data_IF_575582590483
#
_entry.id   IF_575582590483
#
_cell.length_a   1.000
_cell.length_b   1.000
_cell.length_c   1.000
_cell.angle_alpha   90.00
_cell.angle_beta   90.00
_cell.angle_gamma   90.00
#
_symmetry.space_group_name_H-M   'P 1'
#
loop_
_entity.id
_entity.type
_entity.pdbx_description
1 polymer ?
#
# COMPACT_ATOMS: atom_id res chain seq x y z
N UNK A 1 -6.34 9.11 11.15
CA UNK A 1 -7.87 9.63 11.24
C UNK A 1 -8.26 9.45 10.53
N UNK A 2 -9.91 8.79 10.47
CA UNK A 2 -10.66 8.66 9.39
C UNK A 2 -10.96 6.82 9.67
N UNK A 3 -10.36 6.04 10.35
CA UNK A 3 -10.61 4.57 10.73
C UNK A 3 -9.73 4.20 9.20
N UNK A 4 -8.45 4.78 8.82
CA UNK A 4 -7.51 4.15 7.43
C UNK A 4 -6.70 3.93 8.54
N UNK A 5 -6.01 2.82 8.00
CA UNK A 5 -5.01 2.34 8.76
C UNK A 5 -3.79 2.24 7.93
N UNK A 6 -2.62 2.97 8.06
CA UNK A 6 -1.37 2.88 6.55
C UNK A 6 -0.61 2.32 7.73
N UNK A 7 -0.36 1.48 9.21
CA UNK A 7 0.78 0.87 9.16
C UNK A 7 -0.09 -0.11 10.09
N UNK A 8 -0.75 -0.96 10.04
CA UNK A 8 -1.24 -2.07 11.03
C UNK A 8 -0.88 -2.45 12.27
N UNK A 9 0.59 -2.84 12.04
CA UNK A 9 1.33 -3.27 12.83
C UNK A 9 2.61 -2.64 13.86
N UNK A 10 1.94 -1.02 13.70
CA UNK A 10 2.73 0.01 13.87
C UNK A 10 2.93 0.00 15.60
N UNK A 11 4.02 -0.12 16.34
CA UNK A 11 4.12 -0.08 17.45
C UNK A 11 4.50 1.44 18.08
N UNK A 12 4.21 1.61 19.78
CA UNK A 12 4.83 3.33 19.80
C UNK A 12 6.40 2.74 21.09
N UNK A 13 6.15 1.89 20.75
CA UNK A 13 7.02 1.20 21.77
C UNK A 13 8.02 0.30 21.71
N UNK A 14 8.17 0.01 19.87
CA UNK A 14 9.30 -1.54 19.84
C UNK A 14 10.66 -0.58 18.93
N UNK A 15 11.01 0.92 19.40
CA UNK A 15 11.81 1.09 18.89
C UNK A 15 11.84 1.60 18.03
N UNK A 16 11.20 1.34 16.36
CA UNK A 16 11.42 1.08 15.24
C UNK A 16 10.14 2.12 14.57
N UNK A 17 10.31 2.70 13.30
CA UNK A 17 9.87 3.56 12.31
C UNK A 17 9.59 2.65 11.13
N UNK A 18 7.82 1.87 11.11
CA UNK A 18 7.10 2.06 10.29
C UNK A 18 7.20 2.68 9.01
N UNK A 19 7.59 1.87 7.95
CA UNK A 19 8.18 2.92 6.54
C UNK A 19 6.97 2.46 5.40
N UNK A 20 6.28 2.80 4.79
CA UNK A 20 5.51 1.96 4.01
C UNK A 20 5.37 3.51 2.77
N UNK A 21 5.63 2.81 1.57
CA UNK A 21 6.41 3.05 0.70
C UNK A 21 4.85 2.19 -1.00
N UNK A 22 4.03 3.18 -1.04
CA UNK A 22 3.19 2.75 -2.14
C UNK A 22 3.70 3.03 -3.35
N UNK A 23 3.86 2.01 -4.45
CA UNK A 23 4.17 2.34 -5.86
C UNK A 23 2.79 3.02 -6.83
N UNK A 24 3.60 3.75 -7.75
CA UNK A 24 2.07 4.34 -8.39
C UNK A 24 1.25 3.54 -8.86
N UNK A 25 -0.21 3.86 -8.92
CA UNK A 25 -1.32 3.08 -9.18
C UNK A 25 -2.27 3.74 -10.11
N UNK A 26 -3.00 3.20 -10.85
CA UNK A 26 -3.79 3.55 -11.80
C UNK A 26 -5.36 4.42 -11.18
N UNK A 27 -5.73 4.83 -11.51
CA UNK A 27 -7.70 5.84 -10.96
C UNK A 27 -8.20 4.53 -10.53
N UNK A 28 -7.88 3.53 -11.71
CA UNK A 28 -9.06 2.28 -11.31
C UNK A 28 -8.81 1.53 -10.01
N UNK A 29 -7.41 1.29 -9.99
CA UNK A 29 -6.97 0.69 -8.55
C UNK A 29 -7.46 1.76 -7.34
N UNK A 30 -7.11 2.79 -7.57
CA UNK A 30 -7.54 3.82 -6.28
C UNK A 30 -8.38 3.14 -5.38
N UNK A 31 -9.59 2.66 -6.22
CA UNK A 31 -10.68 2.05 -4.86
C UNK A 31 -10.12 1.03 -3.92
N UNK A 32 -9.90 -0.13 -4.84
CA UNK A 32 -9.17 -1.00 -4.18
C UNK A 32 -7.98 -1.02 -3.18
N UNK A 33 -7.20 0.16 -3.49
CA UNK A 33 -6.01 0.32 -2.32
C UNK A 33 -6.86 1.48 -1.17
N UNK A 34 -7.92 2.18 -1.57
CA UNK A 34 -8.52 2.76 -0.38
C UNK A 34 -9.47 1.75 0.54
N UNK A 35 -9.56 0.87 -0.24
CA UNK A 35 -10.95 -0.57 0.47
C UNK A 35 -9.49 -0.99 1.62
N UNK A 36 -8.26 -1.38 1.25
CA UNK A 36 -7.41 -2.22 1.89
C UNK A 36 -6.91 -0.89 3.24
N UNK A 37 -6.50 0.01 2.84
CA UNK A 37 -6.39 1.35 4.00
C UNK A 37 -7.44 1.22 5.03
N UNK A 38 -9.13 1.50 4.69
CA UNK A 38 -9.63 0.37 5.64
C UNK A 38 -9.76 -0.29 6.50
N UNK A 39 -9.04 -1.49 6.01
CA UNK A 39 -9.29 -3.11 6.29
C UNK A 39 -8.55 -3.02 7.38
N UNK A 40 -7.23 -2.54 7.50
CA UNK A 40 -5.66 -2.82 8.17
C UNK A 40 -5.03 -3.78 6.92
N UNK A 41 -5.25 -3.84 5.69
CA UNK A 41 -4.49 -5.07 5.22
C UNK A 41 -3.64 -4.41 3.59
N UNK A 42 -3.46 -3.41 4.35
CA UNK A 42 -2.59 -2.20 3.33
C UNK A 42 -1.05 -3.15 3.32
N UNK A 43 -0.85 -4.02 3.86
CA UNK A 43 0.30 -4.78 3.82
C UNK A 43 0.78 -5.80 3.04
N UNK A 44 -0.64 -6.47 2.57
CA UNK A 44 -0.71 -7.32 1.55
C UNK A 44 -0.86 -7.03 0.29
N UNK A 45 -0.97 -5.71 -0.15
CA UNK A 45 -1.19 -5.23 -1.45
C UNK A 45 0.52 -5.17 -2.24
N UNK A 46 0.21 -5.85 -3.52
CA UNK A 46 1.76 -5.80 -3.81
C UNK A 46 2.29 -4.59 -4.40
N UNK A 47 1.51 -3.48 -4.45
CA UNK A 47 1.75 -2.08 -4.56
C UNK A 47 2.49 -1.25 -3.27
N UNK A 48 2.47 -1.92 -2.36
CA UNK A 48 2.89 -1.37 -1.17
C UNK A 48 3.86 -2.48 -0.58
N UNK A 49 5.00 -1.68 -0.15
CA UNK A 49 6.26 -2.39 0.01
C UNK A 49 6.00 -1.94 1.44
N UNK A 50 6.37 -2.40 2.19
CA UNK A 50 6.42 -1.85 4.15
C UNK A 50 7.90 -2.72 4.67
N UNK A 51 8.26 -1.78 5.52
CA UNK A 51 9.76 -2.37 6.44
C UNK A 51 9.62 -1.25 7.81
N UNK A 52 10.17 -1.94 8.26
CA UNK A 52 11.08 -1.20 9.49
C UNK A 52 12.44 -1.25 10.11
N UNK A 53 12.76 -0.05 10.38
CA UNK A 53 14.14 0.81 10.53
C UNK A 53 14.12 1.96 11.88
N UNK A 54 15.56 1.93 11.91
CA UNK A 54 15.83 3.44 13.02
C UNK A 54 16.15 4.80 12.35
N UNK A 55 16.60 4.14 10.91
CA UNK A 55 17.62 5.35 10.36
C UNK A 55 16.79 4.72 8.48
N UNK A 56 16.32 6.25 7.77
CA UNK A 56 15.72 6.07 6.51
C UNK A 56 16.86 7.20 6.03
N UNK A 57 17.12 6.76 4.58
CA UNK A 57 17.52 8.06 3.84
C UNK A 57 16.88 7.97 2.79
N UNK A 58 16.36 9.09 2.45
CA UNK A 58 15.29 9.31 1.43
C UNK A 58 15.99 9.89 -0.06
N UNK A 59 16.00 9.82 -1.05
CA UNK A 59 16.92 10.27 -2.30
C UNK A 59 15.87 10.45 -3.16
N UNK A 60 15.35 11.47 -4.01
CA UNK A 60 14.16 11.89 -5.01
C UNK A 60 15.15 13.16 -5.92
N UNK A 61 14.68 13.19 -7.54
CA UNK A 61 15.43 14.00 -8.26
C UNK A 61 15.49 15.34 -8.11
N UNK A 62 14.27 15.88 -7.13
CA UNK A 62 14.67 17.74 -6.77
C UNK A 62 13.97 17.87 -6.00
N UNK A 63 14.48 18.97 -5.18
CA UNK A 63 13.46 19.27 -3.77
C UNK A 63 11.90 19.73 -3.98
N UNK A 64 11.33 19.29 -3.03
CA UNK A 64 9.46 19.58 -3.04
C UNK A 64 9.03 19.47 -1.77
N UNK A 65 8.02 20.07 -1.48
CA UNK A 65 7.00 19.84 -0.62
C UNK A 65 6.88 18.36 0.35
N UNK A 66 6.71 18.01 1.60
CA UNK A 66 6.46 17.22 3.09
C UNK A 66 5.36 17.23 3.55
N UNK A 67 4.86 16.48 4.31
CA UNK A 67 4.23 16.66 5.35
C UNK A 67 4.36 16.28 6.49
N UNK A 68 4.70 17.14 7.54
CA UNK A 68 5.07 16.65 8.93
C UNK A 68 3.93 17.18 9.76
N UNK A 69 3.84 15.96 10.38
CA UNK A 69 2.22 16.20 11.39
C UNK A 69 1.60 17.23 10.95
N UNK A 70 1.15 17.31 9.63
CA UNK A 70 -0.04 17.68 9.07
C UNK A 70 0.50 19.03 8.13
N UNK A 71 1.18 19.59 8.40
CA UNK A 71 1.86 20.70 7.99
C UNK A 71 2.54 20.98 6.86
N UNK A 72 2.49 21.31 6.18
CA UNK A 72 3.61 21.95 4.75
C UNK A 72 4.95 22.05 4.72
N UNK A 73 6.00 21.34 4.57
CA UNK A 73 7.77 21.85 4.91
C UNK A 73 7.92 21.95 3.57
N UNK A 74 9.06 22.57 2.97
CA UNK A 74 9.92 22.42 2.05
C UNK A 74 11.36 21.70 2.24
N UNK A 75 11.42 20.50 1.54
CA UNK A 75 12.91 19.67 1.85
C UNK A 75 13.83 19.75 0.68
N UNK A 76 14.88 19.38 0.73
CA UNK A 76 15.67 19.52 -0.47
C UNK A 76 15.56 17.64 -1.09
N UNK A 77 16.65 17.46 -1.83
CA UNK A 77 16.56 16.47 -2.81
C UNK A 77 16.87 15.27 -1.57
N UNK A 78 17.66 14.92 -0.82
CA UNK A 78 17.89 14.33 0.28
C UNK A 78 17.91 14.28 1.68
N UNK A 79 17.02 13.57 1.82
CA UNK A 79 15.93 13.84 3.60
C UNK A 79 16.59 12.45 4.10
N UNK A 80 17.32 13.04 5.53
CA UNK A 80 17.34 11.80 6.82
C UNK A 80 16.59 11.83 7.73
N UNK A 81 16.31 10.69 7.97
CA UNK A 81 15.11 10.68 9.42
C UNK A 81 15.71 9.64 10.01
N UNK A 82 15.46 9.70 11.15
CA UNK A 82 16.15 8.95 12.40
C UNK A 82 14.87 8.59 13.76
N UNK A 83 15.07 7.63 14.18
CA UNK A 83 14.00 7.51 15.27
C UNK A 83 15.11 7.87 16.53
N UNK A 84 14.49 8.49 17.66
CA UNK A 84 15.28 8.86 18.81
C UNK A 84 14.36 8.26 19.43
N UNK A 85 14.57 7.09 20.23
CA UNK A 85 14.03 6.18 21.01
C UNK A 85 13.22 6.40 22.06
N UNK A 86 12.32 6.24 22.82
CA UNK A 86 11.80 7.23 24.44
C UNK A 86 12.27 8.62 24.54
N UNK A 87 12.14 8.92 23.37
CA UNK A 87 12.86 10.59 23.47
C UNK A 87 11.96 11.57 24.39
N UNK A 88 10.55 10.99 24.41
CA UNK A 88 9.54 11.47 24.81
C UNK A 88 8.74 10.77 26.50
N UNK A 89 8.83 11.47 27.50
CA UNK A 89 7.85 10.76 28.37
C UNK A 89 6.46 11.19 28.35
N UNK A 90 5.75 10.09 28.27
CA UNK A 90 4.10 10.41 28.05
C UNK A 90 3.55 9.71 29.29
N UNK A 91 2.34 10.42 29.81
CA UNK A 91 1.16 10.15 30.79
C UNK A 91 0.45 9.24 29.87
N UNK A 92 0.38 8.19 30.34
CA UNK A 92 -0.56 7.27 29.49
C UNK A 92 -1.56 6.80 31.00
N UNK A 93 -2.71 6.46 30.19
CA UNK A 93 -4.01 5.50 31.06
C UNK A 93 -3.64 4.33 31.15
N UNK A 94 -3.24 3.25 31.97
CA UNK A 94 -3.27 2.52 32.18
C UNK A 94 -3.99 1.34 31.86
N UNK A 95 -5.15 1.59 32.44
CA UNK A 95 -5.94 0.92 32.46
C UNK A 95 -7.30 1.21 30.98
N UNK A 96 -6.86 1.95 29.98
CA UNK A 96 -7.31 1.91 29.16
C UNK A 96 -7.65 0.37 28.14
N UNK A 97 -8.62 -0.27 27.88
CA UNK A 97 -8.64 -1.12 26.80
C UNK A 97 -7.68 -1.08 25.48
N UNK A 98 -6.70 -2.11 25.27
CA UNK A 98 -6.01 -1.94 24.11
C UNK A 98 -6.64 -3.22 22.61
N UNK A 99 -8.03 -3.64 23.26
CA UNK A 99 -8.49 -4.24 22.14
C UNK A 99 -9.45 -3.58 21.18
N UNK A 100 -9.76 -2.56 21.80
CA UNK A 100 -10.79 -1.51 20.97
C UNK A 100 -10.01 -0.83 19.48
N UNK A 101 -8.68 -0.98 19.91
CA UNK A 101 -7.63 -1.02 18.82
C UNK A 101 -7.46 -1.98 17.80
N UNK A 102 -7.33 -3.14 18.17
CA UNK A 102 -7.03 -3.98 17.06
C UNK A 102 -7.85 -4.32 16.35
N UNK A 103 -7.59 -5.49 14.65
CA UNK A 103 -8.57 -5.38 14.16
C UNK A 103 -9.46 -6.73 14.25
N UNK A 104 -10.85 -6.77 13.82
CA UNK A 104 -11.95 -7.53 14.25
C UNK A 104 -11.76 -8.55 13.26
N UNK A 105 -11.35 -9.95 14.00
CA UNK A 105 -11.12 -11.55 13.24
C UNK A 105 -12.13 -11.45 12.09
N UNK A 106 -13.15 -11.03 12.23
CA UNK A 106 -14.33 -10.45 10.67
C UNK A 106 -13.28 -9.97 9.20
N UNK A 107 -12.98 -8.48 10.34
CA UNK A 107 -12.32 -8.08 8.69
C UNK A 107 -11.39 -8.76 8.66
N UNK A 108 -9.99 -9.30 9.17
CA UNK A 108 -9.28 -10.25 8.79
C UNK A 108 -9.75 -11.34 8.22
N UNK A 109 -10.95 -11.72 7.67
CA UNK A 109 -11.17 -12.86 7.22
C UNK A 109 -11.29 -12.56 5.62
N UNK A 110 -12.45 -11.19 5.53
CA UNK A 110 -12.70 -10.69 4.84
C UNK A 110 -11.48 -10.47 3.76
N UNK A 111 -10.76 -9.69 4.33
CA UNK A 111 -9.62 -9.32 3.55
C UNK A 111 -8.74 -10.38 2.91
N UNK A 112 -8.73 -11.85 3.70
CA UNK A 112 -8.30 -12.62 3.22
C UNK A 112 -9.12 -13.18 1.71
N UNK A 113 -10.16 -13.30 2.20
CA UNK A 113 -10.84 -13.77 1.03
C UNK A 113 -11.15 -12.39 -0.27
N UNK A 114 -10.64 -11.15 -0.07
CA UNK A 114 -11.03 -10.48 -1.16
C UNK A 114 -9.36 -10.01 -1.97
N UNK A 115 -8.47 -10.21 -1.37
CA UNK A 115 -6.98 -10.84 -1.84
C UNK A 115 -7.27 -12.38 -2.51
N UNK A 116 -8.13 -13.11 -2.17
CA UNK A 116 -7.90 -14.13 -3.40
C UNK A 116 -8.82 -14.09 -4.17
N UNK A 117 -10.02 -13.57 -4.37
CA UNK A 117 -10.76 -12.89 -5.47
C UNK A 117 -9.80 -12.14 -6.22
N UNK A 118 -9.07 -10.71 -5.36
CA UNK A 118 -8.30 -10.49 -6.95
C UNK A 118 -7.34 -10.65 -7.20
N UNK A 119 -6.58 -11.55 -6.71
CA UNK A 119 -5.33 -12.50 -7.13
C UNK A 119 -6.15 -13.36 -8.28
N UNK A 120 -7.79 -14.45 -8.34
CA UNK A 120 -8.15 -14.94 -9.68
C UNK A 120 -8.59 -14.06 -10.78
N UNK A 121 -9.23 -12.60 -10.09
CA UNK A 121 -9.42 -11.96 -11.34
C UNK A 121 -8.21 -11.08 -12.05
N UNK A 122 -7.19 -10.88 -11.38
CA UNK A 122 -5.74 -10.73 -12.33
C UNK A 122 -5.68 -11.88 -13.29
N UNK A 123 -5.32 -12.98 -12.51
CA UNK A 123 -5.71 -13.89 -13.72
C UNK A 123 -6.35 -14.54 -15.25
N UNK A 124 -7.41 -14.19 -14.22
CA UNK A 124 -8.56 -13.97 -15.63
C UNK A 124 -8.30 -12.82 -16.25
N UNK A 125 -7.62 -11.61 -16.21
CA UNK A 125 -7.41 -11.22 -17.03
C UNK A 125 -6.28 -10.97 -18.09
N UNK A 126 -5.57 -11.85 -17.41
CA UNK A 126 -4.44 -12.01 -18.13
C UNK A 126 -4.58 -12.72 -19.06
N UNK A 127 -5.36 -14.16 -19.02
CA UNK A 127 -5.95 -15.37 -19.60
C UNK A 127 -7.02 -14.65 -20.55
N UNK A 128 -7.58 -13.38 -20.28
CA UNK A 128 -8.32 -12.55 -21.96
C UNK A 128 -7.66 -12.09 -22.15
N UNK A 129 -6.49 -11.36 -21.55
CA UNK A 129 -5.41 -11.02 -22.47
C UNK A 129 -4.55 -11.37 -23.54
N UNK A 130 -3.95 -12.76 -23.55
CA UNK A 130 -3.51 -13.70 -23.99
C UNK A 130 -4.47 -14.72 -25.34
N UNK A 131 -6.02 -14.25 -24.79
CA UNK A 131 -7.07 -15.29 -26.06
C UNK A 131 -7.23 -13.91 -26.70
N UNK A 132 -7.36 -12.49 -26.86
CA UNK A 132 -7.20 -11.42 -27.71
C UNK A 132 -5.91 -11.13 -28.83
N UNK A 133 -5.11 -11.24 -27.73
CA UNK A 133 -3.61 -11.66 -29.11
C UNK A 133 -3.87 -12.47 -29.82
N UNK A 134 -4.26 -13.54 -29.32
CA UNK A 134 -4.28 -14.50 -30.11
C UNK A 134 -5.83 -14.23 -31.33
N UNK A 135 -6.72 -14.22 -30.85
CA UNK A 135 -7.88 -13.78 -32.23
C UNK A 135 -7.38 -12.70 -33.00
N UNK A 136 -6.09 -12.07 -32.61
CA UNK A 136 -5.50 -10.53 -33.48
C UNK A 136 -4.76 -11.45 -34.46
N UNK A 137 -4.05 -11.98 -33.70
CA UNK A 137 -3.05 -12.60 -35.08
C UNK A 137 -3.67 -13.78 -35.88
N UNK A 138 -4.64 -14.31 -35.44
CA UNK A 138 -5.99 -15.30 -36.32
C UNK A 138 -6.24 -14.52 -37.26
N UNK A 139 -6.89 -12.75 -37.00
CA UNK A 139 -7.23 -11.63 -37.63
C UNK A 139 -6.43 -11.63 -38.76
N UNK A 140 -5.35 -11.60 -38.49
CA UNK A 140 -4.33 -10.35 -39.40
C UNK A 140 -3.66 -12.17 -40.35
N UNK A 141 -3.64 -13.05 -39.86
CA UNK A 141 -3.77 -14.17 -41.21
C UNK A 141 -4.29 -14.67 -41.89
N UNK A 142 -5.85 -14.58 -41.44
CA UNK A 142 -6.75 -14.34 -42.32
C UNK A 142 -6.77 -13.28 -43.33
N UNK A 143 -6.73 -11.88 -42.95
CA UNK A 143 -6.36 -11.08 -43.94
C UNK A 143 -5.28 -11.11 -44.65
N UNK A 144 -4.45 -12.22 -44.78
CA UNK A 144 -3.10 -11.47 -45.17
C UNK A 144 -3.37 -12.88 -46.37
N UNK A 145 -4.25 -14.08 -45.76
CA UNK A 145 -4.62 -15.11 -46.53
C UNK A 145 -5.68 -14.95 -47.79
N UNK A 146 -6.46 -13.95 -47.65
CA UNK A 146 -7.74 -13.07 -48.29
C UNK A 146 -6.74 -11.77 -49.35
N UNK A 147 -5.77 -11.49 -49.57
CA UNK A 147 -5.23 -10.65 -49.96
C UNK A 147 -6.25 -9.09 -50.35
N UNK A 148 -6.20 -8.80 -48.97
CA UNK A 148 -6.60 -7.05 -48.86
C UNK A 148 -4.75 -6.89 -48.46
#
# INVERSE_FOLDING_TARGET
GNNAYIAPQASMSDGLMDVVIMEPFDVIEAPQVSFDMFNKTLDKNSKIKSFRCKKLHITRSQPGVIHYDGDPVMTGAEIDIHLEEKGIKMVVNPFANKNDRKPNMIQSAFADFFNDFNAVRDDIHKDIQRQSKRVEAISKLVQKKLNL
#
